data_IF_961550298295
#
_entry.id   IF_961550298295
#
_cell.length_a   1.000
_cell.length_b   1.000
_cell.length_c   1.000
_cell.angle_alpha   90.00
_cell.angle_beta   90.00
_cell.angle_gamma   90.00
#
_symmetry.space_group_name_H-M   'P 1'
#
loop_
_entity.id
_entity.type
_entity.pdbx_description
1 polymer ?
#
# COMPACT_ATOMS: atom_id res chain seq x y z
N UNK A 1 33.62 -3.08 8.96
CA UNK A 1 33.27 -3.99 8.74
C UNK A 1 31.79 -3.43 8.24
N UNK A 2 31.35 -2.30 7.97
CA UNK A 2 30.17 -1.24 7.42
C UNK A 2 29.95 -1.16 6.07
N UNK A 3 31.12 -0.64 4.81
CA UNK A 3 31.54 -0.24 4.11
C UNK A 3 31.44 -1.50 3.06
N UNK A 4 31.44 -2.62 2.98
CA UNK A 4 31.65 -3.85 1.83
C UNK A 4 30.20 -4.46 1.90
N UNK A 5 28.75 -4.18 2.75
CA UNK A 5 27.92 -4.62 2.73
C UNK A 5 26.55 -3.91 2.14
N UNK A 6 27.53 -2.55 1.83
CA UNK A 6 26.46 -1.65 1.25
C UNK A 6 26.89 -1.70 -0.48
N UNK A 7 27.81 -2.33 -0.55
CA UNK A 7 28.14 -2.16 -2.36
C UNK A 7 27.40 -3.34 -3.41
N UNK A 8 27.06 -4.51 -2.33
CA UNK A 8 26.14 -5.76 -2.68
C UNK A 8 25.17 -5.91 -2.79
N UNK A 9 24.10 -4.80 -2.80
CA UNK A 9 22.82 -4.90 -2.46
C UNK A 9 21.72 -3.90 -3.46
N UNK A 10 22.85 -3.24 -4.30
CA UNK A 10 22.63 -2.07 -5.38
C UNK A 10 22.24 -3.22 -6.58
N UNK A 11 22.58 -4.39 -6.47
CA UNK A 11 22.16 -5.30 -7.68
C UNK A 11 20.82 -6.39 -6.80
N UNK A 12 19.68 -6.09 -7.95
CA UNK A 12 18.31 -6.77 -7.28
C UNK A 12 18.61 -8.42 -7.31
N UNK A 13 19.58 -9.33 -7.71
CA UNK A 13 19.70 -10.30 -7.32
C UNK A 13 19.90 -10.75 -5.95
N UNK A 14 21.32 -9.84 -5.44
CA UNK A 14 21.84 -9.76 -4.15
C UNK A 14 20.31 -9.15 -3.24
N UNK A 15 20.29 -8.12 -3.61
CA UNK A 15 19.22 -7.42 -2.62
C UNK A 15 18.21 -8.75 -2.15
N UNK A 16 17.22 -9.51 -3.42
CA UNK A 16 16.47 -10.86 -2.94
C UNK A 16 17.08 -11.90 -2.48
N UNK A 17 18.09 -11.66 -2.52
CA UNK A 17 18.60 -13.26 -1.58
C UNK A 17 19.00 -12.75 -0.18
N UNK A 18 19.37 -11.53 -0.24
CA UNK A 18 19.14 -10.61 1.08
C UNK A 18 17.48 -10.88 2.18
N UNK A 19 17.21 -10.52 1.24
CA UNK A 19 15.54 -10.39 1.88
C UNK A 19 15.35 -11.66 2.14
N UNK A 20 15.53 -12.46 1.46
CA UNK A 20 14.95 -13.85 1.35
C UNK A 20 15.24 -14.50 2.78
N UNK A 21 17.47 -14.60 2.85
CA UNK A 21 17.56 -14.81 4.44
C UNK A 21 16.90 -14.22 5.68
N UNK A 22 16.76 -12.55 5.11
CA UNK A 22 16.18 -12.09 6.38
C UNK A 22 14.87 -12.36 6.48
N UNK A 23 14.02 -13.03 5.96
CA UNK A 23 12.30 -13.23 5.91
C UNK A 23 12.35 -14.39 6.66
N UNK A 24 13.56 -15.56 6.12
CA UNK A 24 13.53 -16.64 6.34
C UNK A 24 13.72 -17.19 7.69
N UNK A 25 14.81 -16.00 8.52
CA UNK A 25 15.11 -16.04 9.97
C UNK A 25 13.57 -16.60 11.06
N UNK A 26 14.01 -17.43 12.21
CA UNK A 26 13.22 -18.12 13.37
C UNK A 26 12.47 -16.72 13.84
N UNK A 27 13.54 -15.97 14.21
CA UNK A 27 13.28 -14.67 14.60
C UNK A 27 11.87 -13.80 13.90
N UNK A 28 12.35 -13.69 12.74
CA UNK A 28 11.56 -13.17 11.69
C UNK A 28 10.29 -13.30 11.60
N UNK A 29 9.84 -14.79 11.66
CA UNK A 29 9.03 -15.61 11.53
C UNK A 29 7.99 -15.36 12.71
N UNK A 30 8.21 -15.66 14.22
CA UNK A 30 8.20 -15.15 15.25
C UNK A 30 7.69 -13.69 15.54
N UNK A 31 8.23 -12.54 15.16
CA UNK A 31 7.87 -11.61 15.66
C UNK A 31 6.25 -11.41 14.13
N UNK A 32 6.79 -11.89 13.30
CA UNK A 32 5.09 -11.92 12.13
C UNK A 32 3.76 -13.05 13.00
N UNK A 33 4.34 -14.33 13.46
CA UNK A 33 3.03 -14.94 14.06
C UNK A 33 2.70 -14.36 15.47
N UNK A 34 3.27 -13.74 16.36
CA UNK A 34 3.17 -13.25 17.44
C UNK A 34 2.34 -11.62 16.96
N UNK A 35 2.61 -10.58 16.18
CA UNK A 35 2.13 -9.62 15.67
C UNK A 35 0.89 -9.96 15.28
N UNK A 36 0.44 -11.58 14.31
CA UNK A 36 -1.14 -11.68 14.00
C UNK A 36 -1.78 -11.88 14.65
N UNK A 37 -1.12 -12.97 16.35
CA UNK A 37 -2.21 -13.40 17.52
C UNK A 37 -2.63 -12.13 17.79
N UNK A 38 -1.66 -11.18 18.40
CA UNK A 38 -1.76 -9.87 18.96
C UNK A 38 -2.54 -8.63 18.19
N UNK A 39 -2.94 -9.26 16.89
CA UNK A 39 -3.47 -7.69 16.17
C UNK A 39 -2.69 -6.50 16.35
N UNK A 40 -1.34 -6.62 16.76
CA UNK A 40 -0.87 -4.99 16.46
C UNK A 40 0.37 -4.77 15.70
N UNK A 41 0.85 -4.37 15.24
CA UNK A 41 1.86 -3.76 14.37
C UNK A 41 3.27 -3.89 15.30
N UNK A 42 3.82 -4.66 14.96
CA UNK A 42 5.35 -4.58 15.26
C UNK A 42 6.29 -4.05 15.09
N UNK A 43 7.11 -3.38 15.71
CA UNK A 43 7.35 -1.73 15.28
C UNK A 43 9.46 -2.58 15.01
N UNK A 44 9.53 -3.60 15.98
CA UNK A 44 10.79 -4.50 15.65
C UNK A 44 10.65 -4.95 14.18
N UNK A 45 9.44 -5.01 13.00
CA UNK A 45 9.79 -5.70 11.91
C UNK A 45 10.18 -4.26 11.24
N UNK A 46 10.03 -3.03 11.20
CA UNK A 46 10.82 -1.97 10.80
C UNK A 46 12.51 -1.43 11.09
N UNK A 47 12.80 -1.85 12.43
CA UNK A 47 13.71 -1.97 12.85
C UNK A 47 14.56 -3.16 12.51
N UNK A 48 14.31 -4.17 12.21
CA UNK A 48 15.16 -4.96 11.84
C UNK A 48 15.17 -4.99 9.90
N UNK A 49 13.92 -4.79 9.13
CA UNK A 49 14.91 -3.89 8.07
C UNK A 49 15.59 -2.89 7.75
N UNK A 50 15.26 -1.93 8.69
CA UNK A 50 15.89 -1.25 8.73
C UNK A 50 18.01 -1.22 9.31
N UNK A 51 18.16 -2.10 10.28
CA UNK A 51 19.36 -2.84 10.42
C UNK A 51 19.74 -3.51 9.19
N UNK A 52 19.16 -4.39 8.82
CA UNK A 52 19.78 -5.15 7.44
C UNK A 52 19.67 -4.49 6.23
N UNK A 53 19.61 -3.03 6.31
CA UNK A 53 19.95 -2.16 5.11
C UNK A 53 18.99 -2.05 3.76
N UNK A 54 17.61 -3.10 3.98
CA UNK A 54 16.11 -2.99 3.27
C UNK A 54 16.09 -2.00 3.07
N UNK A 55 15.91 -0.92 3.75
CA UNK A 55 15.10 0.32 2.90
C UNK A 55 16.40 1.28 2.32
N UNK A 56 17.51 1.05 2.93
CA UNK A 56 18.84 2.00 2.41
C UNK A 56 19.16 1.26 0.94
N UNK A 57 19.13 0.22 0.61
CA UNK A 57 19.25 -0.27 -0.58
C UNK A 57 18.04 0.09 -1.73
N UNK A 58 16.80 0.21 -0.90
CA UNK A 58 15.66 0.82 -1.63
C UNK A 58 15.92 2.65 -2.23
N UNK A 59 16.35 3.31 -0.95
CA UNK A 59 16.70 4.52 -1.31
C UNK A 59 17.72 4.82 -1.41
N UNK A 60 18.69 4.65 -2.55
CA UNK A 60 20.07 4.93 -2.77
C UNK A 60 19.71 6.63 -3.63
N UNK A 61 19.18 6.30 -4.86
CA UNK A 61 18.30 8.06 -5.18
C UNK A 61 17.98 8.61 -4.08
N UNK A 62 18.19 9.72 -3.55
CA UNK A 62 17.12 10.58 -2.50
C UNK A 62 15.84 10.77 -2.68
N UNK A 63 16.04 10.99 -4.11
CA UNK A 63 14.63 11.87 -4.51
C UNK A 63 13.09 10.63 -5.39
N UNK A 64 14.07 8.87 -5.99
CA UNK A 64 13.36 8.20 -6.41
C UNK A 64 13.53 6.79 -5.69
N UNK A 65 12.46 5.98 -5.48
CA UNK A 65 12.56 4.62 -4.77
C UNK A 65 12.67 3.65 -6.03
N UNK A 66 14.02 2.64 -5.86
CA UNK A 66 13.83 1.61 -6.96
C UNK A 66 12.68 1.09 -6.48
N UNK A 67 12.48 1.09 -7.97
CA UNK A 67 10.67 -0.15 -8.39
C UNK A 67 11.19 -1.35 -8.02
N UNK A 68 12.44 -1.79 -9.01
CA UNK A 68 12.73 -3.23 -8.81
C UNK A 68 12.90 -3.70 -7.03
N UNK A 69 13.22 -3.32 -6.09
CA UNK A 69 13.37 -3.31 -4.47
C UNK A 69 12.28 -2.99 -4.28
N UNK A 70 11.34 -1.97 -4.44
CA UNK A 70 9.80 -2.06 -3.85
C UNK A 70 8.98 -3.24 -4.16
N UNK A 71 8.99 -3.73 -5.82
CA UNK A 71 8.56 -5.02 -5.98
C UNK A 71 9.12 -6.23 -5.56
N UNK A 72 9.93 -6.34 -5.21
CA UNK A 72 10.81 -7.61 -4.45
C UNK A 72 9.83 -7.59 -3.20
N UNK A 73 10.69 -6.34 -2.24
CA UNK A 73 10.06 -6.11 -1.06
C UNK A 73 8.45 -6.82 -0.79
N UNK A 74 7.84 -5.87 -1.28
CA UNK A 74 6.27 -6.09 -1.20
C UNK A 74 6.01 -7.50 -1.62
N UNK A 75 6.20 -8.35 -2.72
CA UNK A 75 6.05 -9.14 -3.35
C UNK A 75 6.24 -10.12 -2.17
N UNK A 76 7.70 -10.22 -1.54
CA UNK A 76 8.04 -11.49 -0.58
C UNK A 76 7.29 -11.22 0.96
N UNK A 77 6.63 -10.15 1.56
CA UNK A 77 5.74 -9.38 2.21
C UNK A 77 4.18 -10.29 2.34
N UNK A 78 3.94 -10.00 0.64
CA UNK A 78 2.21 -10.62 0.30
C UNK A 78 2.82 -12.36 0.76
N UNK A 79 3.84 -13.02 0.47
CA UNK A 79 3.80 -14.42 0.74
C UNK A 79 4.33 -15.23 1.91
N UNK A 80 4.09 -13.90 2.97
CA UNK A 80 4.28 -14.32 4.39
C UNK A 80 3.09 -14.74 4.56
N UNK A 81 2.16 -14.15 4.17
CA UNK A 81 0.61 -14.12 4.39
C UNK A 81 0.13 -13.43 5.63
N UNK A 82 1.24 -12.23 5.56
CA UNK A 82 0.65 -11.08 6.94
C UNK A 82 0.61 -9.69 6.27
N UNK A 83 -1.13 -9.82 5.77
CA UNK A 83 -1.40 -8.66 5.01
C UNK A 83 -1.39 -7.01 6.17
N UNK A 84 -1.90 -7.26 7.34
CA UNK A 84 -1.45 -6.36 8.05
C UNK A 84 0.24 -5.56 8.45
N UNK A 85 0.62 -6.49 8.22
CA UNK A 85 2.05 -5.89 8.79
C UNK A 85 2.60 -5.61 7.13
N UNK A 86 2.49 -6.10 6.53
CA UNK A 86 3.11 -5.96 4.80
C UNK A 86 2.15 -4.35 4.50
N UNK A 87 1.38 -4.21 4.68
CA UNK A 87 0.55 -2.82 4.56
C UNK A 87 1.37 -1.63 5.49
N UNK A 88 1.65 -1.91 6.29
CA UNK A 88 2.45 -1.01 7.27
C UNK A 88 4.01 -0.74 7.61
N UNK A 89 4.70 -1.84 6.75
CA UNK A 89 5.73 -1.46 6.31
C UNK A 89 5.85 -0.46 4.99
N UNK A 90 4.32 -0.64 3.69
CA UNK A 90 4.29 -0.27 2.99
C UNK A 90 3.66 1.27 2.72
N UNK A 91 3.29 1.79 4.47
CA UNK A 91 2.64 2.88 5.03
C UNK A 91 4.03 3.64 5.16
N UNK A 92 4.70 2.98 6.25
CA UNK A 92 5.75 3.85 6.49
C UNK A 92 6.95 4.03 5.67
N UNK A 93 7.17 2.97 4.58
CA UNK A 93 7.85 3.92 3.33
C UNK A 93 7.07 4.72 2.09
N UNK A 94 5.80 4.74 2.24
CA UNK A 94 5.28 5.76 1.70
C UNK A 94 5.61 7.45 2.10
N UNK A 95 5.71 7.27 3.21
CA UNK A 95 6.10 8.29 4.33
C UNK A 95 7.21 8.53 4.33
N UNK A 96 8.16 7.91 4.35
CA UNK A 96 9.89 8.38 3.63
C UNK A 96 9.61 8.68 2.11
N UNK A 97 8.92 8.24 1.39
CA UNK A 97 8.85 9.20 -0.04
C UNK A 97 8.65 10.11 0.02
N UNK A 98 7.76 10.68 0.42
CA UNK A 98 7.36 12.41 0.80
C UNK A 98 8.71 13.25 1.53
N UNK A 99 8.80 12.43 2.33
CA UNK A 99 10.36 12.96 2.95
C UNK A 99 11.32 13.32 2.08
N UNK A 100 11.36 12.41 1.62
CA UNK A 100 12.75 12.05 0.64
C UNK A 100 12.56 12.79 -0.68
N UNK A 101 10.97 13.16 -1.43
CA UNK A 101 11.19 14.38 -2.31
C UNK A 101 10.89 15.45 -2.39
N UNK A 102 10.41 15.17 -1.50
CA UNK A 102 9.67 16.90 -0.75
C UNK A 102 10.29 17.50 0.05
N UNK A 103 10.35 16.61 0.92
CA UNK A 103 11.16 17.56 2.53
C UNK A 103 12.49 18.65 1.78
N UNK A 104 12.09 19.55 2.10
CA UNK A 104 12.87 20.78 2.30
C UNK A 104 13.94 21.11 3.22
N UNK A 105 13.62 21.04 4.38
CA UNK A 105 14.10 21.26 5.86
C UNK A 105 15.04 20.16 6.20
N UNK A 106 16.35 20.23 6.78
CA UNK A 106 17.11 19.42 7.29
C UNK A 106 16.60 18.54 8.28
N UNK A 107 15.66 19.00 9.04
CA UNK A 107 14.77 18.10 10.01
C UNK A 107 14.09 17.44 9.54
N UNK A 108 13.42 17.57 8.12
CA UNK A 108 12.74 16.41 7.12
C UNK A 108 13.58 15.20 6.68
N UNK A 109 14.49 15.93 6.38
CA UNK A 109 15.25 14.87 6.19
C UNK A 109 16.04 13.97 7.16
N UNK A 110 16.33 14.38 8.32
CA UNK A 110 16.80 13.82 9.35
C UNK A 110 15.82 12.69 9.98
N UNK A 111 14.66 13.08 9.53
CA UNK A 111 13.63 12.08 10.19
C UNK A 111 13.21 10.74 9.21
N UNK A 112 13.50 10.93 7.91
CA UNK A 112 13.61 10.09 6.68
C UNK A 112 14.91 9.53 6.67
N UNK A 113 16.42 9.57 7.22
CA UNK A 113 17.27 8.76 7.13
C UNK A 113 17.38 8.04 8.69
N UNK A 114 16.90 8.66 9.72
CA UNK A 114 16.24 7.84 10.76
C UNK A 114 15.37 6.29 10.44
N UNK A 115 14.37 7.21 9.31
CA UNK A 115 13.17 5.98 9.18
C UNK A 115 13.91 4.91 8.41
N UNK A 116 14.89 5.53 7.54
CA UNK A 116 15.52 4.41 6.43
C UNK A 116 16.11 3.62 7.47
N UNK A 117 17.13 3.89 8.40
CA UNK A 117 17.77 2.71 9.44
C UNK A 117 16.76 2.50 10.51
N UNK A 118 15.90 2.67 10.68
CA UNK A 118 14.56 1.65 11.59
C UNK A 118 14.52 2.13 12.56
N UNK A 119 15.02 3.79 13.12
CA UNK A 119 15.19 4.02 14.06
C UNK A 119 13.98 4.82 14.46
N UNK A 120 13.14 5.02 13.39
CA UNK A 120 11.71 6.08 13.45
C UNK A 120 11.33 5.04 13.00
N UNK A 121 9.72 5.05 12.99
CA UNK A 121 8.45 4.58 12.58
C UNK A 121 7.55 5.52 12.09
N UNK A 122 7.23 5.59 11.03
CA UNK A 122 5.95 6.63 10.20
C UNK A 122 4.91 5.74 9.93
N UNK A 123 4.09 7.00 10.24
CA UNK A 123 2.55 6.61 9.47
C UNK A 123 2.14 7.73 9.11
N UNK A 124 1.24 7.68 7.93
CA UNK A 124 0.78 8.50 6.79
C UNK A 124 -1.31 8.51 7.63
N UNK A 125 -1.55 9.96 7.26
CA UNK A 125 -3.29 9.92 7.76
C UNK A 125 -3.86 11.24 7.36
N UNK A 126 -4.79 10.81 6.33
CA UNK A 126 -5.47 11.76 5.49
C UNK A 126 -6.83 11.80 5.99
N UNK A 127 -7.54 10.06 6.09
CA UNK A 127 -9.05 10.13 6.27
C UNK A 127 -9.28 10.43 7.56
N UNK A 128 -10.52 11.49 7.18
CA UNK A 128 -11.34 11.76 8.87
C UNK A 128 -13.27 11.41 9.03
N UNK A 129 -13.36 11.55 9.88
CA UNK A 129 -15.11 10.64 9.83
C UNK A 129 -16.02 10.99 8.87
N UNK A 130 -16.12 12.60 8.46
CA UNK A 130 -16.64 13.27 7.05
C UNK A 130 -16.02 12.65 6.05
N UNK A 131 -14.95 12.64 5.75
CA UNK A 131 -13.87 12.96 4.34
C UNK A 131 -13.00 11.50 4.54
N UNK A 132 -12.74 10.62 3.29
CA UNK A 132 -11.81 10.28 2.66
C UNK A 132 -11.53 10.12 1.55
N UNK A 133 -12.73 9.72 0.40
CA UNK A 133 -12.47 9.78 -0.82
C UNK A 133 -12.11 11.28 -1.15
N UNK A 134 -12.99 11.60 -0.75
CA UNK A 134 -13.17 13.50 -1.01
C UNK A 134 -12.10 14.19 0.11
N UNK A 135 -10.93 14.45 -0.45
CA UNK A 135 -9.53 14.66 0.38
C UNK A 135 -10.30 16.10 0.60
N UNK A 136 -10.81 16.95 -0.36
CA UNK A 136 -10.72 18.44 -0.26
C UNK A 136 -12.44 18.09 0.85
N UNK A 137 -12.88 17.61 1.12
CA UNK A 137 -13.91 17.75 2.58
C UNK A 137 -13.55 17.53 3.80
N UNK A 138 -11.90 17.70 3.97
CA UNK A 138 -11.63 17.65 4.96
C UNK A 138 -11.66 18.81 6.12
N UNK A 139 -11.88 18.25 7.38
CA UNK A 139 -11.95 19.36 8.14
C UNK A 139 -11.06 20.17 9.30
N UNK A 140 -10.27 19.34 9.33
CA UNK A 140 -8.95 19.32 10.24
C UNK A 140 -7.55 20.42 9.56
N UNK A 141 -7.28 21.50 9.85
CA UNK A 141 -6.86 22.75 9.44
C UNK A 141 -5.54 22.74 10.36
N UNK A 142 -4.58 23.66 9.44
CA UNK A 142 -3.45 24.03 9.87
C UNK A 142 -3.35 25.68 9.66
N UNK A 143 -3.28 26.74 10.66
CA UNK A 143 -3.42 27.78 10.21
C UNK A 143 -2.08 28.52 10.39
N UNK A 144 -1.77 29.79 9.87
CA UNK A 144 0.18 30.16 10.33
C UNK A 144 -0.07 30.80 11.26
N UNK A 145 0.82 30.87 12.46
CA UNK A 145 1.03 31.19 13.40
C UNK A 145 2.73 31.56 13.53
N UNK A 146 2.81 32.79 14.15
CA UNK A 146 4.68 33.24 14.70
C UNK A 146 5.60 31.79 15.01
N UNK A 147 6.12 31.85 12.98
CA UNK A 147 7.35 31.10 12.68
C UNK A 147 6.60 29.84 12.04
N UNK A 148 5.80 29.42 12.43
CA UNK A 148 5.02 27.72 12.28
C UNK A 148 3.10 27.75 12.06
N UNK A 149 2.94 26.82 12.18
CA UNK A 149 1.82 26.76 12.01
C UNK A 149 0.47 26.12 13.34
N UNK A 150 -0.55 26.36 13.56
CA UNK A 150 -1.35 25.35 14.38
C UNK A 150 -2.13 24.51 13.97
N UNK A 151 -2.12 23.14 14.02
CA UNK A 151 -2.80 22.19 13.59
C UNK A 151 -3.65 21.34 14.71
N UNK A 152 -4.98 21.97 14.01
CA UNK A 152 -6.52 21.49 14.76
C UNK A 152 -7.19 20.53 13.71
N UNK A 153 -7.63 19.48 14.77
CA UNK A 153 -8.42 18.01 14.44
C UNK A 153 -8.32 16.89 14.24
N UNK A 154 -8.99 15.97 13.74
CA UNK A 154 -8.39 14.49 13.90
C UNK A 154 -8.63 13.80 12.74
N UNK A 155 -7.75 12.89 12.94
CA UNK A 155 -7.98 11.67 11.65
C UNK A 155 -9.14 10.29 12.55
N UNK A 156 -9.42 9.97 11.72
CA UNK A 156 -9.91 8.70 11.68
C UNK A 156 -9.33 7.30 11.51
N UNK A 157 -8.49 7.06 10.19
CA UNK A 157 -7.72 6.32 10.15
C UNK A 157 -6.22 6.51 9.95
N UNK A 158 -5.24 6.52 10.71
CA UNK A 158 -3.91 6.56 11.19
C UNK A 158 -3.18 4.93 11.26
N UNK A 159 -2.50 4.55 10.68
CA UNK A 159 -1.88 2.91 10.76
C UNK A 159 0.02 3.45 10.28
N UNK A 160 0.41 2.61 10.85
CA UNK A 160 0.52 2.16 12.26
C UNK A 160 0.19 3.32 13.59
N UNK A 161 -0.28 4.09 13.64
CA UNK A 161 -0.58 5.03 14.74
C UNK A 161 -0.13 4.91 16.14
N UNK A 162 -0.46 3.83 16.95
CA UNK A 162 -0.29 3.27 18.02
C UNK A 162 1.69 2.91 17.72
N UNK A 163 2.22 2.83 16.95
CA UNK A 163 3.84 2.34 17.23
C UNK A 163 4.40 3.27 16.53
N UNK A 164 3.91 4.55 15.91
CA UNK A 164 4.46 5.31 15.15
C UNK A 164 5.36 6.60 15.76
N UNK A 165 6.40 7.26 15.65
CA UNK A 165 6.85 8.14 16.33
C UNK A 165 6.87 9.11 15.82
N UNK A 166 6.06 9.53 13.58
CA UNK A 166 6.15 10.50 13.38
C UNK A 166 4.92 10.62 12.25
N UNK A 167 3.75 11.27 12.68
CA UNK A 167 2.52 11.45 11.32
C UNK A 167 3.09 11.98 10.50
N UNK A 168 2.74 12.01 9.10
CA UNK A 168 2.37 12.79 7.76
C UNK A 168 0.71 12.64 8.27
N UNK A 169 0.60 14.16 8.04
CA UNK A 169 -0.65 14.61 8.51
C UNK A 169 -1.29 15.43 7.31
N UNK A 170 -2.75 15.04 6.36
CA UNK A 170 -2.91 15.93 5.49
C UNK A 170 -3.84 16.75 6.07
N UNK A 171 -4.05 18.42 5.84
CA UNK A 171 -4.81 18.92 6.37
C UNK A 171 -5.05 20.20 5.27
N UNK A 172 -6.11 21.00 6.20
CA UNK A 172 -6.55 22.10 5.13
C UNK A 172 -5.87 23.38 5.22
N UNK A 173 -4.80 24.02 4.44
CA UNK A 173 -4.00 25.17 5.35
C UNK A 173 -5.03 26.19 5.06
N UNK A 174 -5.68 27.16 6.08
CA UNK A 174 -6.28 28.20 6.23
C UNK A 174 -4.98 29.44 6.09
N UNK A 175 -5.22 29.98 4.76
CA UNK A 175 -4.15 30.77 5.08
C UNK A 175 -5.65 32.09 4.22
N UNK A 176 -5.14 33.31 5.19
CA UNK A 176 -6.51 34.47 4.90
C UNK A 176 -6.58 34.72 3.71
N UNK A 177 -5.24 34.82 2.57
CA UNK A 177 -5.12 34.96 1.01
C UNK A 177 -5.84 34.02 0.01
N UNK A 178 -5.77 32.67 0.53
CA UNK A 178 -6.57 31.48 -0.36
C UNK A 178 -7.56 31.03 -0.14
N UNK A 179 -8.73 31.02 0.12
CA UNK A 179 -9.93 30.75 0.20
C UNK A 179 -10.53 29.99 -0.67
N UNK A 180 -9.42 29.07 -1.34
CA UNK A 180 -9.75 28.47 -2.85
C UNK A 180 -10.08 26.97 -2.56
N UNK A 181 -10.43 26.34 -3.54
CA UNK A 181 -10.78 24.55 -3.35
C UNK A 181 -9.16 23.79 -3.21
N UNK A 182 -8.25 24.37 -3.46
CA UNK A 182 -6.70 23.71 -3.19
C UNK A 182 -6.32 23.83 -2.39
N UNK A 183 -6.34 23.90 -1.08
CA UNK A 183 -5.94 24.25 -0.02
C UNK A 183 -5.05 23.08 1.05
N UNK A 184 -4.59 21.80 0.46
CA UNK A 184 -4.40 20.85 0.66
C UNK A 184 -3.05 21.07 1.45
N UNK A 185 -2.66 20.90 2.47
CA UNK A 185 -0.72 20.71 2.66
C UNK A 185 -0.37 19.46 3.56
N UNK A 186 0.46 19.28 3.70
CA UNK A 186 0.93 18.21 4.18
C UNK A 186 2.54 18.76 5.29
N UNK A 187 1.72 18.48 6.54
CA UNK A 187 3.15 18.07 8.21
C UNK A 187 3.39 16.85 8.38
N UNK A 188 4.46 16.89 8.50
CA UNK A 188 5.28 15.95 10.01
C UNK A 188 5.22 16.43 11.01
N UNK A 189 4.21 15.46 12.07
CA UNK A 189 4.06 15.83 13.26
C UNK A 189 4.39 14.39 14.02
N UNK A 190 5.30 14.79 15.32
CA UNK A 190 5.73 13.78 16.41
C UNK A 190 4.11 13.20 16.90
N UNK A 191 4.26 12.19 17.45
CA UNK A 191 3.50 11.43 17.73
C UNK A 191 3.08 11.67 18.75
N UNK A 192 4.29 12.05 19.66
CA UNK A 192 4.26 12.05 21.41
C UNK A 192 3.18 13.95 21.28
N UNK A 193 3.00 14.84 20.83
CA UNK A 193 2.31 15.93 20.46
C UNK A 193 0.48 15.89 20.08
N UNK A 194 0.21 14.66 19.77
CA UNK A 194 -1.15 14.03 19.38
C UNK A 194 -1.54 13.16 20.97
N UNK A 195 -2.83 12.51 20.39
CA UNK A 195 -3.68 11.57 21.51
C UNK A 195 -3.94 10.76 20.46
N UNK A 196 -3.27 9.30 20.54
CA UNK A 196 -3.32 8.68 19.90
C UNK A 196 -4.97 7.28 20.66
N UNK A 197 -5.59 7.41 20.21
CA UNK A 197 -6.67 6.60 20.37
C UNK A 197 -6.67 4.87 20.43
N UNK A 198 -7.67 4.53 20.99
CA UNK A 198 -7.45 2.47 20.77
C UNK A 198 -7.83 2.30 19.56
N UNK A 199 -7.33 1.00 19.31
CA UNK A 199 -6.99 1.01 17.76
C UNK A 199 -8.12 0.20 17.41
N UNK A 200 -8.58 0.10 16.60
CA UNK A 200 -9.74 -0.61 15.72
C UNK A 200 -9.94 -1.90 15.61
N UNK A 201 -11.09 -2.49 16.26
CA UNK A 201 -11.09 -4.21 15.89
C UNK A 201 -11.37 -3.72 14.55
N UNK A 202 -10.48 -4.44 13.38
CA UNK A 202 -10.66 -4.85 11.79
C UNK A 202 -11.27 -5.97 11.66
N UNK A 203 -11.84 -6.15 10.41
CA UNK A 203 -12.37 -7.73 9.72
C UNK A 203 -10.97 -7.94 9.59
N UNK A 204 -10.25 -7.70 8.99
CA UNK A 204 -8.86 -7.71 8.28
C UNK A 204 -8.07 -6.72 8.49
N UNK A 205 -6.46 -7.41 7.99
CA UNK A 205 -5.46 -6.60 8.23
C UNK A 205 -5.18 -6.00 9.54
N UNK A 206 -5.58 -7.00 10.84
CA UNK A 206 -5.77 -6.61 12.21
C UNK A 206 -4.11 -6.07 12.88
N UNK A 207 -3.04 -6.69 12.40
CA UNK A 207 -1.84 -6.46 12.92
C UNK A 207 -1.33 -4.95 12.38
N UNK A 208 -2.30 -4.61 11.33
CA UNK A 208 -1.58 -2.87 11.06
C UNK A 208 -1.67 -2.21 11.78
N UNK A 209 -2.76 -2.31 12.47
CA UNK A 209 -2.82 -1.16 13.94
C UNK A 209 -3.79 0.03 13.76
N UNK A 210 -4.94 0.21 13.30
CA UNK A 210 -5.06 1.48 12.97
C UNK A 210 -5.81 1.87 13.69
N UNK A 211 -5.74 3.62 14.27
CA UNK A 211 -6.40 3.94 15.38
C UNK A 211 -6.52 5.11 14.80
N UNK A 212 -7.73 5.96 15.56
CA UNK A 212 -7.80 7.14 15.60
C UNK A 212 -6.72 8.39 16.22
N UNK A 213 -6.68 9.43 15.93
CA UNK A 213 -5.67 10.45 16.32
C UNK A 213 -5.93 12.13 16.24
N UNK A 214 -5.75 12.66 17.76
CA UNK A 214 -6.68 14.05 18.26
C UNK A 214 -5.21 14.72 18.06
N UNK A 215 -5.45 16.30 17.72
CA UNK A 215 -4.54 16.89 17.90
C UNK A 215 -4.72 18.51 17.86
N UNK A 216 -4.32 19.28 18.92
CA UNK A 216 -4.35 20.80 18.87
C UNK A 216 -2.73 20.88 19.44
N UNK A 217 -2.00 21.36 17.92
CA UNK A 217 -0.94 21.29 18.36
C UNK A 217 0.11 22.46 17.54
N UNK A 218 1.18 23.03 18.15
CA UNK A 218 2.12 24.12 17.40
C UNK A 218 3.16 23.21 16.24
N UNK A 219 3.71 23.41 15.25
CA UNK A 219 4.52 23.04 14.83
C UNK A 219 5.35 23.92 13.99
N UNK A 220 6.90 23.87 14.19
CA UNK A 220 7.67 24.64 13.22
C UNK A 220 7.45 24.65 11.64
N UNK A 221 7.82 25.87 10.68
CA UNK A 221 7.32 25.40 9.69
C UNK A 221 8.82 24.70 8.66
N UNK A 222 9.45 24.15 9.24
CA UNK A 222 10.53 23.64 9.17
C UNK A 222 9.78 21.70 8.88
N UNK A 223 8.57 21.51 9.37
CA UNK A 223 8.16 20.48 9.14
C UNK A 223 6.86 19.95 8.60
N UNK A 224 6.89 21.43 7.54
CA UNK A 224 6.50 21.19 6.37
C UNK A 224 6.41 20.77 5.38
N UNK A 225 5.80 19.47 5.04
CA UNK A 225 6.11 18.68 3.91
C UNK A 225 5.82 19.36 2.41
N UNK A 226 4.51 19.84 2.08
CA UNK A 226 4.25 20.48 0.86
C UNK A 226 3.11 21.42 2.06
N UNK A 227 3.03 22.99 1.00
CA UNK A 227 2.74 24.21 1.02
C UNK A 227 1.32 23.86 0.97
N UNK A 228 0.31 24.36 1.41
CA UNK A 228 -0.91 25.26 0.62
C UNK A 228 -1.02 25.02 -0.42
N UNK A 229 -2.05 24.12 -1.43
CA UNK A 229 -2.41 24.06 -2.83
C UNK A 229 -1.40 23.02 -3.31
N UNK A 230 -0.30 22.46 -3.19
CA UNK A 230 0.63 21.27 -3.53
C UNK A 230 0.25 20.09 -2.55
N UNK A 231 -0.49 20.19 -1.88
CA UNK A 231 -0.58 18.81 -0.72
C UNK A 231 -1.07 17.57 -1.47
N UNK A 232 -2.13 17.70 -2.19
CA UNK A 232 -2.54 16.90 -3.20
C UNK A 232 -2.00 16.14 -3.97
N UNK A 233 -1.22 17.16 -4.68
CA UNK A 233 -0.04 16.44 -5.99
C UNK A 233 0.95 15.48 -5.22
N UNK A 234 1.09 16.01 -4.10
CA UNK A 234 2.87 15.43 -3.35
C UNK A 234 1.93 14.20 -2.52
N UNK A 235 0.73 14.00 -2.59
CA UNK A 235 -0.09 12.94 -2.06
C UNK A 235 -0.61 11.92 -2.63
N UNK A 236 -0.62 12.11 -3.65
CA UNK A 236 -1.12 11.96 -5.03
C UNK A 236 0.12 10.90 -5.70
N UNK A 237 1.54 11.37 -5.79
CA UNK A 237 2.72 10.90 -5.99
C UNK A 237 2.94 10.03 -5.05
N UNK A 238 2.49 10.10 -3.80
CA UNK A 238 3.10 8.80 -2.52
C UNK A 238 2.48 7.59 -2.60
N UNK A 239 0.93 8.34 -3.07
CA UNK A 239 -0.44 7.48 -3.14
C UNK A 239 0.31 6.06 -4.50
N UNK A 240 0.54 6.77 -5.73
CA UNK A 240 1.25 5.84 -6.72
C UNK A 240 2.24 5.17 -6.50
N UNK A 241 3.20 5.32 -5.91
CA UNK A 241 3.87 4.68 -4.84
C UNK A 241 3.43 3.09 -4.22
N UNK A 242 2.61 4.01 -3.40
CA UNK A 242 1.91 2.82 -2.28
C UNK A 242 1.22 2.00 -3.05
N UNK A 243 0.13 2.29 -4.38
CA UNK A 243 -0.47 1.25 -4.84
C UNK A 243 0.15 0.86 -5.88
N UNK A 244 1.30 1.06 -6.11
CA UNK A 244 2.64 0.44 -6.52
C UNK A 244 2.77 -0.92 -5.80
N UNK A 245 2.90 -0.91 -5.00
CA UNK A 245 3.49 -1.80 -4.03
C UNK A 245 2.52 -2.39 -3.08
N UNK A 246 1.33 -1.57 -3.05
CA UNK A 246 -0.20 -2.85 -2.78
C UNK A 246 -0.30 -4.04 -3.80
N UNK A 247 -0.07 -3.76 -5.29
CA UNK A 247 -0.16 -4.14 -6.30
C UNK A 247 0.54 -5.59 -6.02
N UNK A 248 1.69 -5.24 -6.37
CA UNK A 248 3.18 -6.51 -5.83
C UNK A 248 2.82 -6.84 -4.57
N UNK A 249 2.29 -6.50 -3.72
CA UNK A 249 2.09 -7.04 -2.41
C UNK A 249 0.81 -8.68 -2.70
N UNK A 250 -0.12 -7.79 -3.01
CA UNK A 250 -1.56 -9.08 -3.28
C UNK A 250 -1.12 -10.18 -4.48
N UNK A 251 -0.25 -9.28 -5.70
CA UNK A 251 0.32 -10.81 -6.31
C UNK A 251 1.03 -11.66 -5.89
N UNK A 252 1.60 -11.12 -4.55
CA UNK A 252 2.62 -12.19 -3.62
C UNK A 252 1.23 -13.13 -3.03
N UNK A 253 0.68 -12.44 -2.17
CA UNK A 253 -0.39 -13.07 -1.80
C UNK A 253 -1.28 -14.32 -2.08
N UNK A 254 -1.68 -13.98 -3.52
CA UNK A 254 -1.93 -14.73 -4.80
C UNK A 254 -0.81 -16.19 -4.88
N UNK A 255 0.15 -15.62 -4.92
CA UNK A 255 1.04 -16.90 -5.73
C UNK A 255 1.30 -17.82 -4.45
N UNK A 256 1.36 -17.67 -3.39
CA UNK A 256 1.03 -18.17 -2.12
C UNK A 256 0.02 -19.26 -1.91
N UNK A 257 -1.30 -18.65 -2.08
CA UNK A 257 -2.58 -18.99 -1.83
C UNK A 257 -2.75 -20.12 -2.67
N UNK A 258 -2.95 -19.73 -4.41
CA UNK A 258 -2.72 -21.22 -5.36
C UNK A 258 -1.32 -21.95 -5.12
N UNK A 259 -0.11 -21.85 -4.46
CA UNK A 259 0.77 -22.63 -4.17
C UNK A 259 0.49 -23.48 -3.88
N UNK A 260 -0.26 -23.24 -2.26
CA UNK A 260 -1.12 -23.71 -1.29
C UNK A 260 -2.18 -25.05 -1.10
N UNK A 261 -2.81 -24.46 -2.77
CA UNK A 261 -4.13 -24.84 -2.94
C UNK A 261 -3.58 -26.04 -3.64
N UNK A 262 -2.78 -25.44 -4.49
CA UNK A 262 -2.39 -26.88 -5.60
C UNK A 262 -1.91 -28.27 -4.72
N UNK A 263 -0.86 -27.44 -4.01
CA UNK A 263 0.08 -28.85 -3.19
C UNK A 263 -2.00 -29.64 -2.28
N UNK A 264 -2.56 -28.79 -2.10
CA UNK A 264 -3.38 -29.26 -1.04
C UNK A 264 -4.24 -30.27 -1.99
N UNK A 265 -4.56 -29.84 -3.16
CA UNK A 265 -5.26 -30.56 -4.31
C UNK A 265 -4.94 -31.51 -4.84
N UNK A 266 -3.23 -32.01 -4.63
CA UNK A 266 -2.18 -33.29 -5.11
C UNK A 266 -2.41 -33.80 -3.99
N UNK A 267 -3.00 -33.91 -2.52
CA UNK A 267 -2.74 -34.87 -1.20
C UNK A 267 -4.25 -35.28 -1.22
N UNK A 268 -5.38 -34.66 -1.22
CA UNK A 268 -6.23 -34.52 -0.83
C UNK A 268 -7.09 -35.12 -2.12
N UNK A 269 -7.75 -37.14 -1.22
CA UNK A 269 -8.69 -37.37 -2.32
C UNK A 269 -10.14 -37.21 -2.18
N UNK A 270 -10.90 -37.37 -3.52
CA UNK A 270 -12.05 -37.17 -3.63
C UNK A 270 -13.05 -38.08 -4.51
N UNK A 271 -13.83 -38.61 -4.11
CA UNK A 271 -14.14 -40.22 -5.43
C UNK A 271 -13.53 -40.47 -5.89
N UNK A 272 -12.34 -41.48 -4.99
CA UNK A 272 -11.20 -42.24 -5.26
C UNK A 272 -10.06 -41.38 -5.93
N UNK A 273 -10.19 -40.13 -6.43
CA UNK A 273 -8.79 -39.53 -6.86
C UNK A 273 -8.75 -38.63 -6.33
N UNK A 274 -7.38 -37.97 -6.78
CA UNK A 274 -6.83 -36.36 -6.28
C UNK A 274 -7.92 -35.76 -6.67
N UNK A 275 -8.01 -34.41 -5.76
CA UNK A 275 -8.83 -33.10 -6.22
C UNK A 275 -7.97 -32.66 -7.20
N UNK A 276 -7.02 -32.54 -7.63
CA UNK A 276 -5.61 -32.32 -8.81
C UNK A 276 -6.86 -33.12 -10.22
N UNK A 277 -6.80 -34.12 -9.82
CA UNK A 277 -7.65 -35.48 -11.41
C UNK A 277 -8.99 -34.48 -11.58
N UNK A 278 -9.68 -34.10 -10.72
CA UNK A 278 -10.77 -33.22 -11.26
C UNK A 278 -10.74 -32.22 -12.10
N UNK A 279 -11.14 -32.10 -13.67
CA UNK A 279 -11.04 -31.61 -14.89
C UNK A 279 -11.17 -29.89 -14.24
N UNK A 280 -12.59 -29.69 -13.88
CA UNK A 280 -13.35 -28.78 -13.19
C UNK A 280 -12.51 -27.90 -12.38
N UNK A 281 -12.41 -28.57 -11.18
CA UNK A 281 -11.27 -27.73 -9.91
C UNK A 281 -9.82 -27.22 -10.71
N UNK A 282 -8.76 -28.36 -11.84
CA UNK A 282 -7.54 -27.95 -12.30
C UNK A 282 -8.13 -26.74 -13.00
N UNK A 283 -8.74 -26.40 -13.97
CA UNK A 283 -8.70 -25.41 -15.16
C UNK A 283 -9.12 -24.52 -14.47
N UNK A 284 -9.85 -24.35 -13.39
CA UNK A 284 -10.30 -22.55 -12.63
C UNK A 284 -8.97 -22.18 -12.00
N UNK A 285 -7.97 -23.42 -11.30
CA UNK A 285 -6.93 -22.98 -10.77
C UNK A 285 -6.43 -22.65 -11.82
N UNK A 286 -6.07 -23.30 -12.73
CA UNK A 286 -5.38 -22.89 -14.10
C UNK A 286 -5.21 -21.44 -14.75
N UNK A 287 -6.71 -20.68 -14.17
CA UNK A 287 -6.92 -19.81 -15.09
C UNK A 287 -6.83 -18.26 -14.58
N UNK A 288 -6.93 -18.97 -12.93
CA UNK A 288 -6.51 -17.67 -11.69
C UNK A 288 -5.20 -17.61 -11.96
N UNK A 289 -4.09 -19.02 -12.28
CA UNK A 289 -2.88 -18.95 -12.27
C UNK A 289 -2.15 -17.64 -13.68
N UNK A 290 -2.62 -17.85 -14.61
CA UNK A 290 -2.75 -17.44 -16.08
C UNK A 290 -2.97 -15.85 -15.72
N UNK A 291 -3.86 -15.58 -15.42
CA UNK A 291 -4.31 -14.40 -14.78
C UNK A 291 -3.22 -13.51 -13.63
N UNK A 292 -2.91 -14.16 -12.64
CA UNK A 292 -1.74 -13.60 -11.69
C UNK A 292 -0.29 -13.30 -12.70
N UNK A 293 -0.28 -14.25 -13.79
CA UNK A 293 1.22 -14.64 -13.89
C UNK A 293 1.03 -13.21 -14.82
N UNK A 294 0.02 -13.08 -15.75
CA UNK A 294 -0.05 -12.10 -16.57
C UNK A 294 -0.13 -10.05 -15.95
N UNK A 295 -0.93 -10.26 -14.74
CA UNK A 295 -0.30 -9.60 -13.97
C UNK A 295 1.06 -9.02 -13.47
N UNK A 296 1.81 -10.54 -12.79
CA UNK A 296 3.10 -10.11 -13.01
C UNK A 296 4.18 -9.42 -13.83
N UNK A 297 3.55 -9.80 -15.62
CA UNK A 297 4.56 -9.36 -16.74
C UNK A 297 3.97 -8.02 -16.59
N UNK A 298 2.98 -7.58 -16.08
CA UNK A 298 2.51 -6.31 -15.92
C UNK A 298 3.18 -5.09 -15.02
N UNK A 299 3.06 -5.36 -13.80
CA UNK A 299 4.06 -4.90 -12.97
C UNK A 299 5.41 -5.08 -13.56
N UNK A 300 6.26 -6.11 -13.89
CA UNK A 300 7.96 -6.37 -14.54
C UNK A 300 7.71 -5.14 -15.20
N UNK A 301 6.81 -4.30 -16.92
CA UNK A 301 6.75 -3.66 -17.46
C UNK A 301 6.58 -2.44 -17.06
N UNK A 302 5.72 -2.14 -15.84
CA UNK A 302 6.27 -1.11 -14.47
C UNK A 302 7.55 -0.70 -14.19
N UNK A 303 8.26 -1.71 -13.56
CA UNK A 303 9.71 -1.93 -13.38
C UNK A 303 10.73 -1.54 -14.45
N UNK A 304 10.20 -2.06 -15.67
CA UNK A 304 11.49 -1.22 -16.81
C UNK A 304 11.24 0.03 -17.57
N UNK A 305 10.11 0.32 -17.29
CA UNK A 305 9.74 1.51 -17.81
C UNK A 305 8.77 2.40 -16.49
N UNK A 306 10.15 2.98 -15.80
CA UNK A 306 9.77 3.60 -14.61
C UNK A 306 9.32 4.76 -14.34
N UNK A 307 9.87 5.61 -15.84
CA UNK A 307 8.84 6.51 -15.98
C UNK A 307 7.22 6.52 -16.11
N UNK A 308 6.83 5.17 -16.46
CA UNK A 308 5.32 4.88 -17.09
C UNK A 308 4.82 5.07 -15.36
N UNK A 309 5.08 4.68 -14.22
CA UNK A 309 4.54 4.86 -13.11
C UNK A 309 3.84 6.25 -12.72
N UNK A 310 2.87 6.48 -12.48
CA UNK A 310 1.82 7.58 -12.51
C UNK A 310 1.08 7.49 -12.07
N UNK A 311 -0.04 8.74 -11.55
CA UNK A 311 -1.01 8.16 -10.93
C UNK A 311 -2.38 7.11 -11.55
N UNK A 312 -2.46 7.31 -12.91
CA UNK A 312 -3.21 6.57 -13.38
C UNK A 312 -2.76 5.16 -13.54
N UNK A 313 -1.53 4.93 -14.28
CA UNK A 313 -1.01 3.54 -14.40
C UNK A 313 -0.77 2.60 -12.80
N UNK A 314 -0.67 3.39 -11.56
CA UNK A 314 -0.57 2.53 -10.46
C UNK A 314 -2.37 2.59 -9.64
N UNK A 315 -2.96 3.45 -10.43
CA UNK A 315 -4.59 2.76 -9.94
C UNK A 315 -5.08 1.92 -10.77
N UNK A 316 -4.41 1.77 -11.82
CA UNK A 316 -5.33 0.83 -12.86
C UNK A 316 -4.57 -0.72 -12.22
N UNK A 317 -2.72 -0.69 -12.32
CA UNK A 317 -2.29 -2.08 -11.32
C UNK A 317 -2.71 -2.50 -10.56
N UNK A 318 -3.12 -1.36 -9.02
CA UNK A 318 -3.74 -1.41 -7.96
C UNK A 318 -5.14 -2.18 -8.04
N UNK A 319 -6.08 -1.19 -8.98
CA UNK A 319 -7.73 -1.96 -8.53
C UNK A 319 -7.70 -3.21 -9.59
N UNK A 320 -7.14 -3.50 -10.43
CA UNK A 320 -6.95 -4.94 -11.23
C UNK A 320 -6.02 -5.85 -10.39
N UNK A 321 -5.43 -6.22 -9.98
CA UNK A 321 -4.70 -6.71 -9.11
C UNK A 321 -5.46 -7.56 -7.55
N UNK A 322 -5.72 -6.34 -6.97
CA UNK A 322 -7.16 -6.31 -5.93
C UNK A 322 -7.78 -6.55 -5.94
N UNK A 323 -8.89 -6.74 -6.59
CA UNK A 323 -9.79 -7.16 -7.88
C UNK A 323 -9.61 -9.09 -7.76
N UNK A 324 -8.22 -9.19 -8.72
CA UNK A 324 -7.97 -10.30 -8.97
C UNK A 324 -8.13 -11.36 -7.50
N UNK A 325 -6.79 -10.81 -6.95
CA UNK A 325 -6.31 -11.31 -5.51
C UNK A 325 -7.70 -11.71 -4.74
N UNK A 326 -8.98 -10.86 -4.40
CA UNK A 326 -10.21 -11.28 -3.94
C UNK A 326 -10.81 -12.29 -4.36
N UNK A 327 -10.54 -12.73 -5.49
CA UNK A 327 -11.00 -13.54 -6.62
C UNK A 327 -10.44 -15.13 -6.01
N UNK A 328 -8.83 -14.78 -6.16
CA UNK A 328 -8.05 -15.98 -6.11
C UNK A 328 -8.20 -16.22 -4.67
N UNK A 329 -8.29 -15.51 -3.55
CA UNK A 329 -8.84 -16.00 -2.26
C UNK A 329 -10.09 -16.47 -1.83
N UNK A 330 -10.91 -16.15 -2.41
CA UNK A 330 -12.27 -16.73 -2.05
C UNK A 330 -12.41 -18.22 -3.11
N UNK A 331 -11.32 -18.33 -3.91
CA UNK A 331 -11.53 -19.76 -4.74
C UNK A 331 -11.03 -20.36 -4.23
N UNK A 332 -9.34 -20.14 -3.38
CA UNK A 332 -8.79 -21.05 -2.91
C UNK A 332 -9.19 -21.13 -1.67
N UNK A 333 -10.18 -21.23 -0.93
CA UNK A 333 -11.09 -20.53 0.51
C UNK A 333 -12.02 -21.99 -0.01
N UNK A 334 -12.83 -21.76 -1.03
CA UNK A 334 -13.62 -22.93 -1.94
C UNK A 334 -13.20 -24.22 -2.07
N UNK A 335 -12.12 -24.38 -2.84
CA UNK A 335 -11.43 -25.12 -3.00
C UNK A 335 -10.83 -26.12 -1.62
N UNK A 336 -10.52 -25.38 -0.56
CA UNK A 336 -10.01 -26.52 0.56
C UNK A 336 -11.45 -26.63 1.32
N UNK A 337 -12.65 -26.21 0.82
CA UNK A 337 -13.79 -26.72 1.62
C UNK A 337 -13.75 -26.11 2.85
N UNK A 338 -14.45 -27.14 4.13
CA UNK A 338 -14.62 -26.62 5.17
C UNK A 338 -12.76 -26.50 6.02
N UNK A 339 -11.78 -26.89 5.95
CA UNK A 339 -10.81 -26.17 6.12
C UNK A 339 -10.31 -24.82 5.60
N UNK A 340 -10.70 -24.40 4.85
CA UNK A 340 -10.62 -23.16 4.46
C UNK A 340 -11.27 -22.39 5.20
N UNK A 341 -12.14 -22.16 5.62
CA UNK A 341 -13.02 -21.51 6.49
C UNK A 341 -12.79 -21.80 8.65
N UNK A 342 -12.54 -23.13 8.68
CA UNK A 342 -11.98 -23.18 9.75
C UNK A 342 -10.32 -22.92 10.02
N UNK A 343 -10.10 -21.61 10.79
CA UNK A 343 -9.12 -20.93 10.91
C UNK A 343 -7.65 -21.92 11.98
N UNK A 344 -7.82 -22.64 12.19
CA UNK A 344 -7.29 -23.71 12.67
C UNK A 344 -6.61 -24.57 12.04
N UNK A 345 -7.49 -24.85 11.14
CA UNK A 345 -6.89 -25.94 9.86
C UNK A 345 -5.99 -25.02 8.88
N UNK A 346 -6.76 -23.85 8.62
CA UNK A 346 -5.48 -23.02 7.28
C UNK A 346 -6.05 -21.64 7.43
N UNK A 347 -5.37 -20.55 7.05
CA UNK A 347 -5.42 -19.21 7.75
C UNK A 347 -5.87 -18.36 6.27
N UNK A 348 -6.37 -19.32 5.02
CA UNK A 348 -7.20 -18.84 3.97
C UNK A 348 -8.31 -17.55 4.41
N UNK A 349 -8.95 -18.18 5.36
CA UNK A 349 -10.05 -17.19 5.96
C UNK A 349 -9.80 -15.81 6.55
N UNK A 350 -8.37 -15.95 6.78
CA UNK A 350 -7.55 -14.84 7.61
C UNK A 350 -7.10 -13.52 5.78
N UNK A 351 -6.67 -14.37 5.04
CA UNK A 351 -5.66 -13.89 4.15
C UNK A 351 -7.05 -13.07 3.34
N UNK A 352 -8.22 -13.71 3.13
CA UNK A 352 -9.06 -13.66 2.11
C UNK A 352 -9.69 -12.18 2.78
N UNK A 353 -9.77 -11.94 4.26
CA UNK A 353 -10.03 -11.02 4.85
C UNK A 353 -9.67 -9.29 4.84
N UNK A 354 -7.73 -10.12 4.90
CA UNK A 354 -7.00 -9.57 4.77
C UNK A 354 -6.64 -8.53 3.19
N UNK A 355 -7.30 -9.19 1.74
CA UNK A 355 -7.02 -8.91 1.08
C UNK A 355 -8.36 -7.94 0.24
N UNK A 356 -9.44 -8.20 0.84
CA UNK A 356 -10.68 -7.46 0.93
C UNK A 356 -10.16 -6.23 1.22
N UNK A 357 -9.93 -5.69 2.42
CA UNK A 357 -9.33 -4.56 2.44
C UNK A 357 -8.17 -3.35 1.45
N UNK A 358 -7.67 -4.46 1.37
CA UNK A 358 -6.60 -3.70 0.15
C UNK A 358 -7.65 -2.77 -1.19
N UNK A 359 -9.17 -3.14 -1.31
CA UNK A 359 -9.75 -2.41 -2.16
C UNK A 359 -10.35 -1.22 -1.84
N UNK A 360 -10.09 -1.27 -0.16
CA UNK A 360 -10.27 0.63 0.39
C UNK A 360 -9.32 1.25 0.97
N UNK A 361 -7.92 0.54 1.36
CA UNK A 361 -6.80 1.29 0.90
C UNK A 361 -5.82 1.94 0.05
N UNK A 362 -5.39 2.56 -0.22
CA UNK A 362 -4.94 3.69 -0.87
C UNK A 362 -5.94 4.29 -2.23
N UNK A 363 -7.17 4.19 -1.69
CA UNK A 363 -8.30 4.98 -2.52
C UNK A 363 -9.21 3.63 -2.87
N UNK A 364 -10.55 3.50 -3.05
CA UNK A 364 -11.47 2.90 -3.56
C UNK A 364 -11.33 2.29 -4.66
N UNK A 365 -12.02 1.22 -5.15
CA UNK A 365 -12.00 0.97 -6.37
C UNK A 365 -12.57 2.28 -7.46
N UNK A 366 -13.68 2.42 -6.77
CA UNK A 366 -14.43 3.34 -7.52
C UNK A 366 -13.85 4.47 -8.13
N UNK A 367 -12.76 5.11 -6.95
CA UNK A 367 -12.04 6.01 -7.03
C UNK A 367 -10.91 5.82 -8.41
N UNK A 368 -10.12 4.80 -7.69
CA UNK A 368 -9.15 4.08 -8.68
C UNK A 368 -9.40 4.31 -10.45
N UNK A 369 -10.92 3.76 -10.79
CA UNK A 369 -11.57 3.61 -11.82
C UNK A 369 -12.29 4.98 -12.57
N UNK A 370 -12.14 6.26 -11.31
CA UNK A 370 -12.51 7.51 -11.93
C UNK A 370 -11.09 7.91 -12.45
N UNK A 371 -10.08 7.52 -11.92
CA UNK A 371 -8.32 8.23 -12.13
C UNK A 371 -8.12 8.08 -13.97
N UNK A 372 -8.57 6.13 -13.75
CA UNK A 372 -8.40 4.95 -14.82
C UNK A 372 -9.59 5.80 -16.17
N UNK A 373 -10.73 6.04 -15.93
CA UNK A 373 -11.55 6.98 -16.59
C UNK A 373 -10.94 8.76 -17.24
N UNK A 374 -11.06 9.13 -16.65
CA UNK A 374 -10.33 10.11 -16.82
C UNK A 374 -9.23 10.39 -17.73
N UNK A 375 -8.56 9.65 -18.16
CA UNK A 375 -7.81 8.99 -19.33
C UNK A 375 -7.89 8.61 -20.31
N UNK A 376 -9.75 7.92 -20.48
CA UNK A 376 -9.93 7.64 -21.83
C UNK A 376 -9.79 8.85 -22.66
N UNK A 377 -9.47 8.49 -24.07
CA UNK A 377 -9.37 9.23 -25.13
C UNK A 377 -10.11 8.76 -26.39
N UNK A 378 -11.10 9.32 -26.94
CA UNK A 378 -12.26 8.79 -28.05
C UNK A 378 -11.49 8.80 -29.04
N UNK A 379 -11.62 7.62 -29.98
CA UNK A 379 -11.16 7.87 -31.52
C UNK A 379 -12.04 8.43 -32.30
N UNK A 380 -12.88 9.05 -32.82
CA UNK A 380 -13.47 10.45 -33.04
C UNK A 380 -12.98 9.52 -34.69
N UNK A 381 -12.05 9.53 -35.81
CA UNK A 381 -11.60 9.39 -36.81
C UNK A 381 -12.38 8.08 -37.02
N UNK A 382 -11.66 6.77 -35.73
CA UNK A 382 -12.39 5.77 -36.57
C UNK A 382 -13.77 5.28 -36.30
N UNK A 383 -14.05 6.41 -35.44
CA UNK A 383 -16.23 6.29 -35.53
C UNK A 383 -16.57 6.68 -36.28
N UNK A 384 -16.35 7.75 -36.73
CA UNK A 384 -16.91 8.44 -38.43
C UNK A 384 -17.03 7.95 -39.46
N UNK A 385 -15.59 7.09 -39.43
CA UNK A 385 -15.21 5.47 -40.32
C UNK A 385 -16.20 4.72 -40.25
N UNK A 386 -16.66 4.11 -39.23
CA UNK A 386 -17.20 2.57 -38.85
C UNK A 386 -18.37 2.32 -38.78
N UNK A 387 -18.66 3.41 -37.47
CA UNK A 387 -20.37 3.70 -37.37
C UNK A 387 -21.35 4.70 -37.94
N UNK A 388 -21.89 4.34 -38.62
CA UNK A 388 -23.33 4.73 -39.51
C UNK A 388 -23.96 4.53 -38.26
N UNK A 389 -24.46 6.22 -37.88
CA UNK A 389 -26.22 6.46 -36.84
C UNK A 389 -27.28 5.93 -37.93
N UNK A 390 -28.02 5.08 -37.53
CA UNK A 390 -29.33 5.42 -38.18
C UNK A 390 -30.15 6.96 -38.26
N UNK A 391 -30.55 7.88 -39.48
CA UNK A 391 -31.20 8.99 -39.31
C UNK A 391 -32.50 8.58 -39.76
N UNK A 392 -33.78 8.80 -38.99
CA UNK A 392 -35.12 8.72 -39.21
C UNK A 392 -35.45 9.42 -40.69
N UNK A 393 -36.18 8.88 -41.85
CA UNK A 393 -36.01 9.67 -42.87
C UNK A 393 -36.88 10.77 -42.61
N UNK A 394 -36.99 11.96 -43.19
CA UNK A 394 -38.03 12.94 -43.16
C UNK A 394 -39.12 12.28 -43.70
N UNK A 395 -40.02 12.51 -42.97
CA UNK A 395 -41.50 11.57 -43.75
C UNK A 395 -41.81 13.49 -44.25
N UNK A 396 -41.60 13.44 -45.41
CA UNK A 396 -42.41 14.29 -46.40
C UNK A 396 -43.78 14.83 -46.46
#
# INVERSE_FOLDING_TARGET
>A
MSIQVETSMTDIASFKAHLDRVLALASTRRIIDDAEVAGTFPRSIIELLGREGIFAAKWQDPALPALEHTLALSERFGRLGCGGIASGVTLHDSAIAMLRRFGRSERLRDVADQAIAGEAVLCVSATEAGAGSDMLGLSSTAVREDGGYRLRGHKKMASPSPVADYIVLALRGIDQSHAGRDDLALFLVPTSQMRVGKAFDTVGARSISTAPVFFDTWVSADMMIARPGTGLAVLSWALAQERFAMAAQILGACHLALGVTVARMKRRKSFGVALFDHQALRLRVADLQARVDMMRLALDGLVANAAGLNVRSSAAAKVTVVRLGCEVMSECMHIFGSAGVLEMESPLGRWWRDVKMARIGGGTDEMLWEIVAAGLEPDFASYDQLVHEWQPEEVG
#
